data_IF_502200417792
#
_entry.id   IF_502200417792
#
_cell.length_a   1.000
_cell.length_b   1.000
_cell.length_c   1.000
_cell.angle_alpha   90.00
_cell.angle_beta   90.00
_cell.angle_gamma   90.00
#
_symmetry.space_group_name_H-M   'P 1'
#
loop_
_entity.id
_entity.type
_entity.pdbx_description
1 polymer ?
#
# COMPACT_ATOMS: atom_id res chain seq x y z
N UNK A 1 15.27 -9.92 -5.80
CA UNK A 1 14.36 -9.26 -5.98
C UNK A 1 13.77 -9.89 -5.81
N UNK A 2 12.17 -9.48 -5.16
CA UNK A 2 11.04 -10.15 -4.51
C UNK A 2 10.31 -10.83 -5.83
N UNK A 3 10.23 -11.95 -6.15
CA UNK A 3 9.67 -12.33 -7.73
C UNK A 3 8.49 -12.82 -7.16
N UNK A 4 7.80 -12.75 -6.09
CA UNK A 4 6.51 -12.76 -5.85
C UNK A 4 5.44 -12.25 -5.33
N UNK A 5 4.24 -12.39 -6.26
CA UNK A 5 3.54 -11.30 -5.64
C UNK A 5 2.67 -11.28 -4.16
N UNK A 6 2.62 -10.14 -3.66
CA UNK A 6 1.86 -10.19 -2.57
C UNK A 6 2.99 -10.14 -1.23
N UNK A 7 3.95 -9.88 -1.58
CA UNK A 7 5.63 -10.48 -0.56
C UNK A 7 5.92 -9.22 -0.24
N UNK A 8 5.55 -8.82 1.27
CA UNK A 8 5.98 -7.58 2.03
C UNK A 8 7.92 -7.11 1.50
N UNK A 9 7.94 -5.77 0.72
CA UNK A 9 9.35 -5.00 0.87
C UNK A 9 9.73 -4.63 2.21
N UNK A 10 10.88 -4.74 2.44
CA UNK A 10 11.46 -4.01 3.64
C UNK A 10 12.77 -3.08 3.20
N UNK A 11 13.49 -3.02 4.31
CA UNK A 11 14.81 -2.06 4.20
C UNK A 11 15.54 -2.54 3.02
N UNK A 12 15.75 -3.84 2.86
CA UNK A 12 16.90 -4.26 1.78
C UNK A 12 15.89 -4.14 0.56
N UNK A 13 15.08 -3.96 0.28
CA UNK A 13 14.32 -3.51 -0.54
C UNK A 13 14.76 -1.88 -1.13
N UNK A 14 14.44 -1.02 -0.05
CA UNK A 14 14.18 -0.25 -0.12
C UNK A 14 15.91 0.56 -0.22
N UNK A 15 16.50 -0.01 0.18
CA UNK A 15 18.20 0.49 0.12
C UNK A 15 18.75 0.25 -1.84
N UNK A 16 18.07 -1.39 -2.17
CA UNK A 16 18.34 -1.29 -3.55
C UNK A 16 17.75 -0.27 -4.23
N UNK A 17 16.67 -0.03 -3.86
CA UNK A 17 16.12 1.01 -4.94
C UNK A 17 16.21 2.50 -4.68
N UNK A 18 17.04 2.75 -3.25
CA UNK A 18 17.88 3.65 -3.26
C UNK A 18 18.46 4.05 -4.15
N UNK A 19 19.38 3.09 -4.21
CA UNK A 19 20.78 2.97 -5.41
C UNK A 19 20.09 3.10 -6.14
N UNK A 20 19.33 2.34 -7.18
CA UNK A 20 18.95 2.51 -8.40
C UNK A 20 18.43 3.41 -9.33
N UNK A 21 17.51 4.48 -8.03
CA UNK A 21 16.41 5.58 -8.61
C UNK A 21 17.15 6.85 -7.81
N UNK A 22 18.95 6.61 -7.30
CA UNK A 22 19.01 8.30 -6.95
C UNK A 22 18.43 8.35 -6.14
N UNK A 23 17.56 7.69 -5.28
CA UNK A 23 16.31 8.82 -4.02
C UNK A 23 16.77 7.94 -2.50
N UNK A 24 16.23 9.55 -1.53
CA UNK A 24 16.57 8.10 -0.19
C UNK A 24 15.04 8.31 0.52
N UNK A 25 14.53 7.54 1.08
CA UNK A 25 13.81 6.72 2.04
C UNK A 25 14.00 7.79 3.47
N UNK A 26 12.59 7.96 4.10
CA UNK A 26 12.25 8.16 5.15
C UNK A 26 10.72 7.15 5.61
N UNK A 27 11.21 6.40 6.94
CA UNK A 27 9.96 5.79 7.61
C UNK A 27 9.84 6.19 8.80
N UNK A 28 8.24 6.43 9.02
CA UNK A 28 7.54 6.93 9.87
C UNK A 28 6.90 5.92 10.57
N UNK A 29 7.27 5.74 11.82
CA UNK A 29 6.94 4.52 12.62
C UNK A 29 6.32 5.30 13.91
N UNK A 30 5.34 4.69 13.84
CA UNK A 30 4.48 5.65 15.43
C UNK A 30 5.21 4.92 16.76
N UNK A 31 4.91 5.70 17.48
CA UNK A 31 5.99 5.21 18.59
C UNK A 31 7.57 4.89 18.80
N UNK A 32 8.47 4.86 17.58
CA UNK A 32 9.47 4.44 17.35
C UNK A 32 10.09 6.02 16.63
N UNK A 33 11.83 6.02 16.56
CA UNK A 33 12.30 7.36 16.02
C UNK A 33 12.34 6.99 14.50
N UNK A 34 12.28 7.94 13.72
CA UNK A 34 12.14 7.93 12.30
C UNK A 34 13.51 7.33 11.12
N UNK A 35 13.00 6.20 10.30
CA UNK A 35 14.26 5.10 10.04
C UNK A 35 14.95 6.06 9.09
N UNK A 36 15.68 6.47 8.28
CA UNK A 36 16.36 6.80 7.30
C UNK A 36 17.18 5.74 6.55
N UNK A 37 16.69 5.70 5.32
CA UNK A 37 17.15 4.88 4.26
C UNK A 37 17.96 4.83 3.22
N UNK A 38 19.30 5.60 2.92
CA UNK A 38 20.29 6.48 1.98
C UNK A 38 21.22 5.65 1.51
N UNK A 39 21.15 4.77 0.53
CA UNK A 39 22.56 4.50 0.12
C UNK A 39 22.88 4.78 -1.05
N UNK A 40 23.10 6.36 -1.00
CA UNK A 40 23.21 7.20 -2.17
C UNK A 40 24.00 8.53 -1.64
N UNK A 41 24.84 8.24 -0.52
CA UNK A 41 25.38 9.38 0.10
C UNK A 41 26.18 10.36 -0.57
N UNK A 42 26.71 10.18 -1.89
CA UNK A 42 27.09 11.39 -2.42
C UNK A 42 26.27 12.50 -3.05
N UNK A 43 25.27 11.87 -3.12
CA UNK A 43 23.85 12.85 -4.30
C UNK A 43 23.41 14.21 -3.04
N UNK A 44 23.63 15.05 -3.17
CA UNK A 44 23.25 16.29 -2.42
C UNK A 44 21.68 16.58 -2.58
N UNK A 45 21.44 16.79 -3.49
CA UNK A 45 20.00 17.02 -4.26
C UNK A 45 18.63 15.97 -4.70
N UNK A 46 19.00 15.08 -3.93
CA UNK A 46 17.83 13.73 -4.36
C UNK A 46 16.34 13.91 -4.06
N UNK A 47 15.86 13.43 -4.77
CA UNK A 47 14.23 12.97 -3.93
C UNK A 47 14.15 12.25 -3.09
N UNK A 48 13.79 12.81 -1.46
CA UNK A 48 13.43 12.00 -0.66
C UNK A 48 11.72 11.63 -0.75
N UNK A 49 11.37 10.17 -0.74
CA UNK A 49 10.13 9.39 -0.22
C UNK A 49 10.34 9.27 1.46
N UNK A 50 9.03 9.90 1.48
CA UNK A 50 8.02 9.64 2.78
C UNK A 50 7.55 8.60 3.20
N UNK A 51 7.76 8.04 3.65
CA UNK A 51 6.79 6.42 3.89
C UNK A 51 6.24 6.42 5.58
N UNK A 52 4.95 6.14 5.98
CA UNK A 52 3.97 5.83 7.38
C UNK A 52 4.60 4.51 7.12
N UNK A 53 5.01 4.17 8.45
CA UNK A 53 4.76 2.48 8.85
C UNK A 53 3.56 2.15 10.04
N UNK A 54 2.66 1.47 9.67
CA UNK A 54 1.40 1.13 10.89
C UNK A 54 1.71 0.07 11.29
N UNK A 55 1.91 -0.25 12.43
CA UNK A 55 2.20 -1.24 13.14
C UNK A 55 2.57 -2.62 12.63
N UNK A 56 3.44 -2.69 11.83
CA UNK A 56 3.85 -3.98 11.49
C UNK A 56 3.39 -4.65 9.69
N UNK A 57 2.15 -3.77 9.28
CA UNK A 57 1.48 -4.29 8.61
C UNK A 57 1.31 -3.26 7.22
N UNK A 58 1.37 -2.12 7.51
CA UNK A 58 1.33 -1.10 6.17
C UNK A 58 2.46 -0.08 6.02
N UNK A 59 2.85 0.06 4.67
CA UNK A 59 3.39 1.09 4.26
C UNK A 59 2.11 2.24 3.54
N UNK A 60 2.39 3.45 3.71
CA UNK A 60 1.54 4.43 3.31
C UNK A 60 2.80 5.60 2.80
N UNK A 61 2.30 6.09 1.39
CA UNK A 61 3.12 7.16 1.01
C UNK A 61 2.51 8.42 1.91
N UNK A 62 3.45 9.37 2.23
CA UNK A 62 3.70 10.62 2.80
C UNK A 62 4.10 11.51 2.03
N UNK A 63 3.17 12.94 1.38
CA UNK A 63 3.37 13.76 1.16
C UNK A 63 3.78 15.24 2.16
N UNK A 64 4.21 16.08 1.23
CA UNK A 64 4.12 17.27 1.98
C UNK A 64 2.89 18.16 1.29
N UNK A 65 2.26 18.75 2.20
CA UNK A 65 0.97 19.91 1.08
C UNK A 65 1.40 20.48 0.38
N UNK A 66 2.77 21.05 -0.13
CA UNK A 66 3.35 21.53 -0.94
C UNK A 66 3.52 20.87 -2.07
N UNK A 67 3.52 19.47 -2.00
CA UNK A 67 3.82 18.53 -2.81
C UNK A 67 2.64 18.25 -3.20
N UNK A 68 1.49 18.24 -2.54
CA UNK A 68 0.04 17.89 -3.00
C UNK A 68 -0.82 19.13 -4.34
N UNK A 69 -0.43 20.15 -4.19
CA UNK A 69 -0.60 20.73 -4.57
C UNK A 69 -0.15 20.89 -6.66
N UNK A 70 0.97 19.71 -6.50
CA UNK A 70 1.94 19.65 -7.62
C UNK A 70 1.60 18.59 -7.97
N UNK A 71 0.86 17.72 -6.87
CA UNK A 71 0.25 15.83 -7.60
C UNK A 71 -0.44 15.90 -8.95
N UNK A 72 -0.88 16.90 -9.81
CA UNK A 72 -1.49 17.04 -10.82
C UNK A 72 -1.17 16.69 -11.96
N UNK A 73 0.33 17.19 -12.01
CA UNK A 73 1.22 16.92 -12.95
C UNK A 73 2.56 15.76 -13.09
N UNK A 74 1.84 14.56 -12.19
CA UNK A 74 2.92 13.28 -12.53
C UNK A 74 3.06 12.86 -13.76
N UNK A 75 4.01 12.63 -14.19
CA UNK A 75 3.88 11.47 -15.20
C UNK A 75 3.29 10.23 -15.56
N UNK A 76 2.36 10.22 -16.19
CA UNK A 76 2.09 9.02 -16.54
C UNK A 76 2.83 7.58 -16.23
N UNK A 77 2.47 6.95 -15.41
CA UNK A 77 2.75 5.70 -15.71
C UNK A 77 3.01 5.38 -16.24
N UNK A 78 3.77 4.42 -17.43
CA UNK A 78 3.82 3.51 -18.40
C UNK A 78 2.22 2.79 -18.44
N UNK A 79 1.53 2.86 -19.34
CA UNK A 79 0.18 2.54 -19.55
C UNK A 79 0.25 1.39 -19.43
N UNK A 80 0.21 0.64 -18.52
CA UNK A 80 0.05 -0.89 -18.51
C UNK A 80 -1.63 -0.63 -17.76
N UNK A 81 -2.13 -1.11 -20.24
CA UNK A 81 -3.67 -1.10 -20.01
C UNK A 81 -4.20 -1.58 -18.62
N UNK A 82 -4.93 -1.28 -17.87
CA UNK A 82 -5.55 -2.10 -17.04
C UNK A 82 -6.82 -2.66 -17.61
N UNK A 83 -7.14 -4.23 -18.00
CA UNK A 83 -7.25 -5.02 -18.29
C UNK A 83 -7.91 -6.04 -17.15
N UNK A 84 -8.41 -5.34 -15.68
CA UNK A 84 -8.95 -5.50 -14.88
C UNK A 84 -10.21 -4.86 -14.62
N UNK A 85 -11.45 -5.79 -15.06
CA UNK A 85 -12.74 -5.91 -15.05
C UNK A 85 -13.11 -5.78 -13.55
N UNK A 86 -14.22 -4.94 -13.10
CA UNK A 86 -14.85 -4.29 -11.81
C UNK A 86 -14.81 -5.61 -10.73
N UNK A 87 -14.44 -4.95 -9.19
CA UNK A 87 -13.91 -5.98 -8.40
C UNK A 87 -15.44 -7.05 -7.89
N UNK A 88 -15.29 -8.01 -7.91
CA UNK A 88 -16.49 -9.00 -7.37
C UNK A 88 -15.57 -9.22 -6.05
N UNK A 89 -15.16 -8.57 -5.22
CA UNK A 89 -14.79 -8.71 -4.08
C UNK A 89 -15.51 -10.02 -3.01
N UNK A 90 -14.86 -11.44 -3.36
CA UNK A 90 -15.13 -12.63 -3.04
C UNK A 90 -15.82 -12.96 -1.46
N UNK A 91 -15.66 -11.76 -0.56
CA UNK A 91 -16.18 -11.69 0.75
C UNK A 91 -17.62 -11.44 0.72
N UNK A 92 -18.11 -10.66 0.01
CA UNK A 92 -19.96 -10.32 -0.23
C UNK A 92 -20.31 -11.54 -0.55
N UNK A 93 -19.78 -12.49 -1.60
CA UNK A 93 -20.21 -13.42 -1.59
C UNK A 93 -20.31 -14.78 -0.81
N UNK A 94 -19.61 -14.80 0.27
CA UNK A 94 -19.22 -15.72 1.17
C UNK A 94 -20.52 -15.14 2.82
N UNK A 95 -20.67 -13.46 2.80
CA UNK A 95 -21.76 -12.77 3.36
C UNK A 95 -23.05 -13.62 3.56
N UNK A 96 -23.44 -12.86 1.87
CA UNK A 96 -25.11 -13.34 1.13
C UNK A 96 -24.89 -15.11 1.30
N UNK A 97 -23.71 -15.32 1.09
CA UNK A 97 -23.86 -17.23 0.97
C UNK A 97 -24.55 -17.41 2.88
N UNK A 98 -23.85 -17.46 3.67
CA UNK A 98 -23.94 -17.49 4.42
C UNK A 98 -25.48 -16.91 5.62
N UNK A 99 -26.13 -15.64 5.16
CA UNK A 99 -27.16 -15.32 4.92
C UNK A 99 -28.51 -15.84 4.33
N UNK A 100 -28.06 -16.39 3.36
CA UNK A 100 -29.29 -17.39 2.72
C UNK A 100 -29.44 -18.76 3.63
N UNK A 101 -28.66 -19.46 4.06
CA UNK A 101 -28.44 -20.27 4.89
C UNK A 101 -28.75 -20.54 6.11
N UNK A 102 -29.10 -19.45 6.62
CA UNK A 102 -29.55 -19.35 7.94
C UNK A 102 -30.58 -18.63 8.17
N UNK A 103 -31.43 -17.55 7.05
CA UNK A 103 -32.22 -16.92 6.80
C UNK A 103 -33.62 -18.12 6.83
N UNK A 104 -33.67 -19.10 6.48
CA UNK A 104 -34.79 -20.01 6.66
C UNK A 104 -34.92 -20.49 8.13
N UNK A 105 -33.97 -20.73 8.64
CA UNK A 105 -34.07 -21.28 10.20
C UNK A 105 -33.80 -20.28 11.30
N UNK A 106 -33.85 -18.94 11.14
CA UNK A 106 -34.40 -17.60 11.65
C UNK A 106 -35.67 -17.41 11.79
N UNK A 107 -36.14 -17.96 10.36
CA UNK A 107 -37.88 -17.20 10.25
C UNK A 107 -38.70 -18.40 10.76
N UNK A 108 -38.51 -19.67 11.07
CA UNK A 108 -39.01 -21.07 11.60
C UNK A 108 -38.91 -20.62 13.24
N UNK A 109 -38.74 -20.02 13.96
CA UNK A 109 -38.94 -19.50 15.62
C UNK A 109 -39.73 -18.42 15.70
N UNK A 110 -40.66 -18.02 14.80
CA UNK A 110 -41.35 -16.76 15.16
C UNK A 110 -43.14 -16.48 14.60
N UNK A 111 -42.63 -18.14 14.03
CA UNK A 111 -44.47 -18.29 14.07
C UNK A 111 -45.20 -19.45 13.03
N UNK A 112 -44.98 -20.50 14.41
CA UNK A 112 -45.92 -21.86 15.03
C UNK A 112 -44.99 -22.52 16.12
#
# INVERSE_FOLDING_TARGET
>A
MIERDRTWGGELEMSILSKQYQCAFVIHANGRPNIAVDSCEHIANKQVFHLAYHLGEHYNCVVTLDQLGNVDEQPSAPNVSSQYETPQSSWWYWIMTILSLIGPYLYMNYYK
#
